data_IF_292288618803
#
_entry.id   IF_292288618803
#
_cell.length_a   1.000
_cell.length_b   1.000
_cell.length_c   1.000
_cell.angle_alpha   90.00
_cell.angle_beta   90.00
_cell.angle_gamma   90.00
#
_symmetry.space_group_name_H-M   'P 1'
#
loop_
_entity.id
_entity.type
_entity.pdbx_description
1 polymer ?
#
# COMPACT_ATOMS: atom_id res chain seq x y z
N UNK A 1 17.88 -0.78 1.12
CA UNK A 1 16.02 -1.17 0.88
C UNK A 1 15.85 -0.38 2.17
N UNK A 2 15.57 -1.46 3.04
CA UNK A 2 15.00 -1.21 4.26
C UNK A 2 14.70 0.55 4.85
N UNK A 3 16.16 1.33 4.95
CA UNK A 3 16.06 2.64 5.00
C UNK A 3 15.40 3.73 4.16
N UNK A 4 15.33 3.37 2.94
CA UNK A 4 14.59 3.68 1.99
C UNK A 4 13.16 3.86 1.68
N UNK A 5 12.72 2.14 2.37
CA UNK A 5 11.66 2.16 2.43
C UNK A 5 10.60 3.34 3.96
N UNK A 6 11.61 3.28 4.66
CA UNK A 6 11.29 3.75 5.99
C UNK A 6 11.33 5.69 5.70
N UNK A 7 12.56 5.33 4.92
CA UNK A 7 12.13 7.43 4.95
C UNK A 7 11.16 7.54 3.82
N UNK A 8 11.04 7.02 3.18
CA UNK A 8 9.36 7.57 2.36
C UNK A 8 8.12 6.49 2.99
N UNK A 9 8.01 5.55 3.67
CA UNK A 9 7.12 5.69 4.75
C UNK A 9 6.65 6.44 5.80
N UNK A 10 7.97 7.34 6.30
CA UNK A 10 8.05 7.97 7.76
C UNK A 10 6.89 9.63 7.11
N UNK A 11 7.29 9.77 5.61
CA UNK A 11 7.09 10.94 5.27
C UNK A 11 5.61 11.15 4.56
N UNK A 12 4.90 11.97 5.31
CA UNK A 12 3.24 12.27 5.17
C UNK A 12 2.95 11.89 3.70
N UNK A 13 3.82 12.73 3.15
CA UNK A 13 3.54 13.28 1.65
C UNK A 13 4.28 12.27 0.61
N UNK A 14 4.91 11.32 0.93
CA UNK A 14 5.46 10.23 0.10
C UNK A 14 5.03 8.85 0.51
N UNK A 15 3.96 8.68 1.77
CA UNK A 15 3.79 7.31 2.47
C UNK A 15 3.08 6.42 1.22
N UNK A 16 2.16 7.11 0.21
CA UNK A 16 1.61 6.84 -0.81
C UNK A 16 2.01 7.51 -1.96
N UNK A 17 1.47 6.18 -3.38
CA UNK A 17 1.91 7.10 -4.46
C UNK A 17 1.21 8.75 -5.03
N UNK A 18 -0.02 8.80 -3.67
CA UNK A 18 -0.59 10.15 -3.64
C UNK A 18 -0.87 10.38 -2.22
N UNK A 19 -1.10 11.64 -2.08
CA UNK A 19 -1.59 12.22 -1.28
C UNK A 19 -2.71 13.71 -0.88
N UNK A 20 -3.21 13.45 -0.24
CA UNK A 20 -4.46 14.64 -0.05
C UNK A 20 -3.76 16.29 -0.06
N UNK A 21 -4.09 17.25 -0.30
CA UNK A 21 -3.45 18.83 -0.47
C UNK A 21 -4.83 19.24 -0.55
N UNK A 22 -5.12 20.38 0.41
CA UNK A 22 -6.88 21.43 0.55
C UNK A 22 -6.12 22.31 -0.51
N UNK A 23 -7.21 22.46 -1.29
CA UNK A 23 -7.89 23.25 -2.29
C UNK A 23 -7.75 24.45 -1.65
N UNK A 24 -8.20 25.19 -0.80
CA UNK A 24 -7.94 26.87 -0.38
C UNK A 24 -6.57 26.44 0.36
N UNK A 25 -5.41 25.56 0.46
CA UNK A 25 -3.99 26.46 0.88
C UNK A 25 -3.26 26.13 -0.63
N UNK A 26 -3.80 25.46 -1.42
CA UNK A 26 -3.11 25.81 -2.60
C UNK A 26 -3.13 26.81 -3.53
N UNK A 27 -4.61 27.64 -3.51
CA UNK A 27 -5.21 29.12 -3.66
C UNK A 27 -4.22 30.10 -3.08
N UNK A 28 -3.96 29.79 -1.63
CA UNK A 28 -3.35 30.60 -0.72
C UNK A 28 -1.98 30.79 -1.00
N UNK A 29 -1.57 29.41 -1.15
CA UNK A 29 0.15 29.61 -1.84
C UNK A 29 0.68 29.85 -3.28
N UNK A 30 0.08 29.35 -4.04
CA UNK A 30 -0.03 29.85 -5.75
C UNK A 30 -0.87 30.26 -6.18
N UNK A 31 -2.40 30.83 -5.88
CA UNK A 31 -3.04 31.34 -6.29
C UNK A 31 -3.87 30.88 -7.34
N UNK A 32 -5.24 31.10 -7.59
CA UNK A 32 -6.39 30.09 -8.27
C UNK A 32 -5.38 29.69 -9.72
N UNK A 33 -4.85 30.69 -10.16
CA UNK A 33 -4.22 29.88 -11.46
C UNK A 33 -3.38 28.93 -11.38
N UNK A 34 -2.78 28.69 -10.38
CA UNK A 34 -2.24 26.88 -10.20
C UNK A 34 -3.30 26.21 -10.16
N UNK A 35 -4.50 25.53 -9.61
CA UNK A 35 -5.10 24.84 -10.01
C UNK A 35 -5.78 24.81 -10.95
N UNK A 36 -4.97 25.28 -12.44
CA UNK A 36 -5.76 24.79 -13.67
C UNK A 36 -4.63 24.65 -14.35
N UNK A 37 -3.26 24.67 -13.78
CA UNK A 37 -2.07 24.30 -14.57
C UNK A 37 -2.50 22.71 -13.95
N UNK A 38 -2.40 23.02 -12.90
CA UNK A 38 -2.13 20.71 -12.58
C UNK A 38 -3.45 20.36 -12.48
N UNK A 39 -4.60 21.17 -12.91
CA UNK A 39 -5.34 20.04 -13.29
C UNK A 39 -5.44 18.56 -14.04
N UNK A 40 -4.71 18.20 -15.10
CA UNK A 40 -4.20 17.04 -14.97
C UNK A 40 -3.07 15.60 -14.45
N UNK A 41 -2.90 16.84 -13.00
CA UNK A 41 -2.25 15.79 -12.64
C UNK A 41 -3.31 15.62 -11.08
N UNK A 42 -4.60 16.20 -10.82
CA UNK A 42 -5.71 15.61 -9.98
C UNK A 42 -5.62 14.74 -10.32
N UNK A 43 -5.43 13.62 -9.31
CA UNK A 43 -6.50 12.39 -9.61
C UNK A 43 -7.65 11.91 -8.95
N UNK A 44 -8.25 12.97 -8.41
CA UNK A 44 -9.50 13.03 -7.41
C UNK A 44 -9.81 13.99 -7.11
N UNK A 45 -11.07 13.85 -6.57
CA UNK A 45 -11.28 15.05 -5.42
C UNK A 45 -12.15 15.00 -4.03
N UNK A 46 -11.42 15.10 -3.20
CA UNK A 46 -12.43 14.61 -1.90
C UNK A 46 -13.42 15.79 -1.76
N UNK A 47 -14.46 15.05 -1.06
CA UNK A 47 -16.12 15.65 -0.62
C UNK A 47 -15.45 16.79 0.35
N UNK A 48 -14.32 16.51 1.06
CA UNK A 48 -14.04 17.55 2.25
C UNK A 48 -13.07 18.94 1.54
N UNK A 49 -12.78 19.19 0.07
CA UNK A 49 -12.27 20.24 -0.72
C UNK A 49 -10.86 19.98 -0.79
N UNK A 50 -10.58 18.61 -0.01
CA UNK A 50 -9.04 17.86 -0.94
C UNK A 50 -8.89 17.68 -2.01
N UNK A 51 -7.52 17.53 -3.36
CA UNK A 51 -7.50 17.33 -3.93
C UNK A 51 -6.23 16.10 -3.73
N UNK A 52 -6.51 15.20 -4.34
CA UNK A 52 -5.51 14.02 -4.44
C UNK A 52 -4.64 14.12 -5.39
N UNK A 53 -3.18 14.37 -4.98
CA UNK A 53 -2.43 14.42 -6.07
C UNK A 53 -1.45 13.48 -6.05
N UNK A 54 -0.33 13.43 -7.26
CA UNK A 54 1.06 12.41 -6.97
C UNK A 54 1.47 13.03 -6.10
N UNK A 55 2.28 11.90 -5.68
CA UNK A 55 3.68 12.34 -4.60
C UNK A 55 4.62 12.32 -5.34
N UNK A 56 5.55 13.78 -4.63
CA UNK A 56 6.81 14.28 -4.93
C UNK A 56 5.77 15.25 -5.85
N UNK A 57 5.26 15.58 -6.51
CA UNK A 57 4.80 17.00 -6.52
C UNK A 57 5.12 18.23 -5.19
N UNK A 58 5.41 19.29 -6.76
CA UNK A 58 5.48 20.42 -5.57
C UNK A 58 4.90 20.93 -4.77
N UNK A 59 3.45 21.08 -5.11
CA UNK A 59 2.06 21.13 -3.98
C UNK A 59 2.46 20.47 -2.52
N UNK A 60 2.39 18.83 -2.97
CA UNK A 60 2.75 18.01 -2.00
C UNK A 60 3.73 18.40 -1.17
N UNK A 61 5.20 18.40 -1.94
CA UNK A 61 6.38 18.55 -1.11
C UNK A 61 6.16 19.88 -0.11
N UNK A 62 5.70 20.90 -0.58
CA UNK A 62 5.39 22.33 0.53
C UNK A 62 4.38 22.44 1.13
N UNK A 63 3.01 21.52 1.11
CA UNK A 63 2.19 21.16 2.07
C UNK A 63 2.68 20.38 3.44
N UNK A 64 3.85 19.48 2.92
CA UNK A 64 4.05 18.49 3.89
C UNK A 64 5.68 18.96 4.30
N UNK A 65 5.66 19.82 4.11
CA UNK A 65 7.50 19.85 4.75
C UNK A 65 7.59 19.79 6.06
N UNK A 66 6.38 21.15 6.98
CA UNK A 66 6.79 20.65 8.03
C UNK A 66 5.56 19.66 9.33
N UNK A 67 5.08 19.15 8.28
CA UNK A 67 4.48 17.78 8.89
C UNK A 67 5.36 16.50 9.94
N UNK A 68 4.98 16.26 10.65
CA UNK A 68 5.24 15.41 11.54
C UNK A 68 5.46 14.17 11.10
N UNK A 69 6.84 13.90 10.58
CA UNK A 69 7.01 12.45 10.18
C UNK A 69 7.03 11.30 11.05
N UNK A 70 6.75 10.00 10.93
CA UNK A 70 6.85 9.00 11.66
C UNK A 70 5.86 8.00 10.99
N UNK A 71 5.90 6.55 11.29
CA UNK A 71 5.10 5.50 10.99
C UNK A 71 3.75 5.95 11.47
N UNK A 72 2.57 5.81 9.92
CA UNK A 72 0.79 5.35 10.39
C UNK A 72 0.67 4.53 11.66
N UNK A 73 1.36 3.54 11.03
CA UNK A 73 1.17 1.96 12.20
C UNK A 73 2.77 1.78 12.51
N UNK A 74 2.71 1.57 14.03
CA UNK A 74 3.86 1.62 14.48
C UNK A 74 4.33 0.26 14.36
N UNK A 75 5.48 0.15 14.29
CA UNK A 75 6.22 -0.91 13.80
C UNK A 75 5.72 -2.05 15.33
N UNK A 76 5.38 -3.58 14.93
CA UNK A 76 5.16 -4.15 15.02
C UNK A 76 6.77 -5.49 16.06
N UNK A 77 6.26 -6.09 16.98
CA UNK A 77 7.35 -6.98 17.48
C UNK A 77 7.36 -8.21 16.75
N UNK A 78 8.56 -8.80 16.90
CA UNK A 78 8.41 -10.12 16.49
C UNK A 78 7.91 -11.43 16.76
N UNK A 79 7.55 -10.83 18.07
CA UNK A 79 6.15 -12.06 18.69
C UNK A 79 4.62 -11.61 17.90
N UNK A 80 4.87 -10.88 17.58
CA UNK A 80 3.21 -10.49 17.15
C UNK A 80 3.80 -10.48 15.66
N UNK A 81 4.72 -10.70 14.70
CA UNK A 81 4.90 -11.37 13.28
C UNK A 81 4.58 -12.72 13.47
N UNK A 82 5.66 -13.71 14.95
CA UNK A 82 5.34 -14.66 15.09
C UNK A 82 3.82 -15.01 14.62
N UNK A 83 2.95 -14.88 15.77
CA UNK A 83 1.70 -14.96 16.25
C UNK A 83 0.54 -14.76 14.94
N UNK A 84 1.34 -13.84 14.13
CA UNK A 84 0.18 -13.84 12.50
C UNK A 84 1.00 -15.00 11.91
N UNK A 85 2.05 -14.94 11.28
CA UNK A 85 2.88 -16.26 10.79
C UNK A 85 1.90 -17.57 11.64
N UNK A 86 1.70 -17.73 12.42
CA UNK A 86 1.00 -19.08 12.71
C UNK A 86 -0.29 -18.91 12.58
N UNK A 87 -1.49 -17.82 12.31
CA UNK A 87 -2.66 -17.82 11.79
C UNK A 87 -2.21 -18.03 10.21
N UNK A 88 -1.11 -17.22 9.38
CA UNK A 88 -1.56 -17.76 8.28
C UNK A 88 -1.00 -19.29 7.58
N UNK A 89 -0.44 -19.96 8.85
CA UNK A 89 0.11 -21.12 8.49
C UNK A 89 1.58 -21.52 7.89
N UNK A 90 2.25 -19.83 7.73
CA UNK A 90 3.37 -20.45 6.57
C UNK A 90 4.00 -19.03 7.63
N UNK A 91 5.32 -18.80 7.42
CA UNK A 91 6.19 -18.01 7.58
C UNK A 91 6.49 -16.99 7.13
N UNK A 92 6.96 -15.77 7.26
CA UNK A 92 6.64 -14.60 5.96
C UNK A 92 7.87 -14.84 5.71
N UNK A 93 8.50 -14.14 4.36
CA UNK A 93 9.57 -13.55 4.06
C UNK A 93 10.25 -12.66 4.94
N UNK A 94 11.29 -12.81 4.61
CA UNK A 94 12.22 -11.99 6.09
C UNK A 94 12.17 -10.88 5.70
N UNK A 95 12.00 -10.43 4.35
CA UNK A 95 11.77 -8.77 3.91
C UNK A 95 10.69 -8.58 4.75
N UNK A 96 9.61 -9.21 4.62
CA UNK A 96 8.27 -8.71 5.15
C UNK A 96 8.42 -8.78 6.88
N UNK A 97 9.15 -9.67 7.47
CA UNK A 97 9.31 -9.61 8.59
C UNK A 97 10.39 -8.14 9.38
N UNK A 98 11.17 -7.89 7.92
CA UNK A 98 12.03 -7.01 8.53
C UNK A 98 10.99 -5.37 8.42
N UNK A 99 10.49 -5.56 7.40
CA UNK A 99 8.97 -4.33 7.29
C UNK A 99 8.26 -3.94 8.17
N UNK A 100 7.69 -4.99 8.71
CA UNK A 100 6.77 -4.91 9.60
C UNK A 100 7.52 -4.62 11.41
N UNK A 101 8.72 -4.78 11.11
CA UNK A 101 9.07 -5.01 12.82
C UNK A 101 10.34 -3.34 12.52
N UNK A 102 10.63 -2.95 11.59
CA UNK A 102 11.82 -1.84 11.12
C UNK A 102 10.99 -0.89 10.53
N UNK A 103 10.00 -0.89 9.82
CA UNK A 103 9.46 0.00 8.97
C UNK A 103 8.14 0.59 9.64
N UNK A 104 7.02 -0.21 9.36
CA UNK A 104 6.06 0.26 10.16
C UNK A 104 5.03 -1.42 9.78
N UNK A 105 3.81 -1.33 10.77
CA UNK A 105 2.71 -2.49 10.65
C UNK A 105 1.57 -1.77 9.36
N UNK A 106 1.99 -2.09 8.36
CA UNK A 106 1.33 -1.67 7.01
C UNK A 106 1.22 0.21 6.73
N UNK A 107 -0.05 0.42 6.29
CA UNK A 107 -0.16 1.69 6.00
C UNK A 107 0.92 2.69 5.36
N UNK A 108 1.37 2.27 4.71
CA UNK A 108 2.03 3.07 3.26
C UNK A 108 2.55 1.99 2.00
N UNK A 109 3.06 2.60 0.99
CA UNK A 109 3.28 1.55 -0.03
C UNK A 109 2.51 2.21 -1.27
N UNK A 110 2.83 1.24 -2.04
CA UNK A 110 2.09 1.47 -3.74
C UNK A 110 0.61 1.75 -2.90
N UNK A 111 -0.54 2.80 -4.24
CA UNK A 111 -1.37 2.83 -4.18
C UNK A 111 -2.31 3.10 -2.63
N UNK A 112 -3.37 2.34 -1.88
CA UNK A 112 -3.43 2.27 -1.06
C UNK A 112 -2.70 1.83 0.41
N UNK A 113 -1.51 1.33 -0.13
CA UNK A 113 -1.30 1.02 0.65
C UNK A 113 -0.78 -0.49 1.99
N UNK A 114 0.31 -0.88 2.21
CA UNK A 114 0.15 -2.05 2.94
C UNK A 114 -0.89 -2.41 3.87
N UNK A 115 -1.40 -3.36 3.91
CA UNK A 115 -2.21 -3.78 4.81
C UNK A 115 -1.18 -4.30 5.94
N UNK A 116 -1.91 -4.15 7.36
CA UNK A 116 -1.08 -4.50 8.90
C UNK A 116 -1.76 -6.08 9.21
N UNK A 117 -0.34 -6.43 9.93
CA UNK A 117 -0.12 -7.72 9.70
C UNK A 117 -1.05 -8.42 11.02
N UNK A 118 -1.43 -7.56 11.43
CA UNK A 118 -2.01 -7.54 13.01
C UNK A 118 -3.37 -6.92 13.02
N UNK A 119 -4.26 -7.53 13.50
CA UNK A 119 -5.63 -6.55 13.77
C UNK A 119 -5.06 -5.53 15.17
N UNK A 120 -5.57 -4.32 15.09
CA UNK A 120 -5.49 -3.70 16.22
C UNK A 120 -4.30 -3.06 16.71
N UNK A 121 -4.15 -2.07 16.00
CA UNK A 121 -3.14 -0.92 16.44
C UNK A 121 -3.13 0.20 16.33
N UNK A 122 -4.05 1.49 15.68
CA UNK A 122 -4.57 2.18 15.07
C UNK A 122 -4.73 3.31 15.95
N UNK A 123 -3.40 4.31 15.12
CA UNK A 123 -3.32 5.67 16.02
C UNK A 123 -5.17 6.38 16.21
N UNK A 124 -5.42 7.30 17.30
CA UNK A 124 -6.45 7.53 17.57
C UNK A 124 -7.07 8.40 16.04
N UNK A 125 -7.89 8.27 15.71
CA UNK A 125 -8.15 9.35 14.28
C UNK A 125 -8.37 8.45 12.92
N UNK A 126 -7.38 7.52 13.15
CA UNK A 126 -7.52 6.53 11.67
C UNK A 126 -7.83 5.18 11.63
N UNK A 127 -8.85 5.40 10.23
CA UNK A 127 -9.36 4.41 9.65
C UNK A 127 -10.20 3.26 10.16
N UNK A 128 -11.28 3.29 10.11
CA UNK A 128 -11.73 1.89 10.64
C UNK A 128 -11.93 0.51 9.92
N UNK A 129 -11.28 0.90 8.04
CA UNK A 129 -11.46 -0.03 7.51
C UNK A 129 -10.15 -0.42 7.46
N UNK A 130 -8.89 -0.09 7.78
CA UNK A 130 -7.87 -0.51 7.19
C UNK A 130 -7.74 -2.16 7.37
N UNK A 131 -6.75 -2.80 6.06
CA UNK A 131 -7.48 -4.21 6.02
C UNK A 131 -6.05 -4.91 6.67
N UNK A 132 -6.32 -6.00 7.32
CA UNK A 132 -5.10 -6.57 7.92
C UNK A 132 -5.65 -8.16 7.37
N UNK A 133 -4.05 -8.21 6.81
CA UNK A 133 -3.28 -9.62 6.09
C UNK A 133 -3.74 -10.42 6.67
N UNK A 134 -3.38 -10.61 8.07
CA UNK A 134 -4.16 -12.23 8.85
C UNK A 134 -5.39 -12.57 8.30
N UNK A 135 -6.47 -11.35 8.62
CA UNK A 135 -7.63 -11.32 8.44
C UNK A 135 -8.15 -11.61 6.98
N UNK A 136 -7.77 -11.31 6.48
CA UNK A 136 -7.92 -11.32 5.00
C UNK A 136 -7.32 -12.64 4.64
N UNK A 137 -6.24 -13.33 4.72
CA UNK A 137 -5.59 -14.48 4.08
C UNK A 137 -7.04 -15.40 4.89
N UNK A 138 -7.09 -15.72 5.58
CA UNK A 138 -8.35 -16.68 6.06
C UNK A 138 -9.80 -16.79 6.13
N UNK A 139 -10.07 -15.67 5.60
CA UNK A 139 -11.21 -15.19 4.53
C UNK A 139 -10.73 -15.96 3.16
N UNK A 140 -10.24 -15.12 2.42
CA UNK A 140 -9.76 -15.90 0.89
C UNK A 140 -8.90 -17.37 1.31
N UNK A 141 -8.36 -18.18 2.52
CA UNK A 141 -8.55 -19.12 2.15
C UNK A 141 -10.30 -20.10 2.07
N UNK A 142 -10.87 -19.46 2.78
CA UNK A 142 -12.61 -20.03 3.27
C UNK A 142 -13.11 -20.14 1.57
N UNK A 143 -12.73 -19.32 0.69
CA UNK A 143 -13.26 -18.78 -0.92
C UNK A 143 -12.47 -19.47 -1.55
N UNK A 144 -11.15 -20.33 -1.46
CA UNK A 144 -10.87 -21.20 -2.09
C UNK A 144 -9.83 -20.70 -2.78
N UNK A 145 -9.07 -19.38 -2.19
CA UNK A 145 -7.31 -18.88 -2.33
C UNK A 145 -6.43 -19.72 -2.29
N UNK A 146 -5.42 -20.06 -3.28
CA UNK A 146 -4.04 -20.39 -2.70
C UNK A 146 -3.70 -20.48 -1.30
N UNK A 147 -3.35 -21.07 -0.83
CA UNK A 147 -2.37 -20.59 1.07
C UNK A 147 -1.19 -20.36 1.19
N UNK A 148 -0.56 -20.32 -0.79
CA UNK A 148 0.59 -19.68 -0.09
C UNK A 148 0.42 -17.88 -0.70
N UNK A 149 -0.76 -17.72 -0.86
CA UNK A 149 -0.86 -16.38 -1.47
C UNK A 149 -1.65 -14.83 -0.10
N UNK A 150 -1.19 -14.17 0.25
CA UNK A 150 -0.81 -13.02 0.70
C UNK A 150 -1.35 -11.98 0.41
N UNK A 151 -2.30 -10.72 1.00
CA UNK A 151 -2.98 -10.08 0.57
C UNK A 151 -1.83 -8.71 1.18
N UNK A 152 -1.42 -7.83 0.49
CA UNK A 152 -0.64 -6.81 0.35
C UNK A 152 -1.75 -5.53 0.58
N UNK A 153 -2.00 -5.45 -0.66
CA UNK A 153 -2.81 -3.87 -0.53
C UNK A 153 -3.69 -4.03 -1.81
N UNK A 154 -4.71 -2.96 -1.53
CA UNK A 154 -5.92 -2.55 -2.85
C UNK A 154 -5.06 -2.27 -3.85
N UNK A 155 -5.05 -2.18 -5.22
CA UNK A 155 -4.97 -1.39 -6.25
C UNK A 155 -5.79 -0.52 -7.16
N UNK A 156 -7.31 -0.52 -6.44
CA UNK A 156 -8.43 0.15 -6.85
C UNK A 156 -9.30 -0.66 -7.49
N UNK A 157 -10.16 -0.04 -7.73
CA UNK A 157 -11.27 -0.78 -7.98
C UNK A 157 -11.79 -2.38 -7.54
N UNK A 158 -11.64 -3.42 -7.99
CA UNK A 158 -11.55 -4.76 -7.43
C UNK A 158 -10.19 -5.39 -7.59
N UNK A 159 -9.08 -4.66 -7.91
CA UNK A 159 -7.50 -5.03 -8.11
C UNK A 159 -6.91 -5.41 -6.64
N UNK A 160 -6.21 -6.36 -6.63
CA UNK A 160 -5.71 -6.72 -5.28
C UNK A 160 -4.02 -7.16 -5.75
N UNK A 161 -3.39 -6.71 -4.70
CA UNK A 161 -1.87 -7.10 -4.87
C UNK A 161 -1.89 -8.61 -3.80
N UNK A 162 -0.89 -9.25 -3.94
CA UNK A 162 -0.65 -10.70 -3.33
C UNK A 162 0.84 -10.89 -3.01
N UNK A 163 1.13 -11.50 -2.48
CA UNK A 163 2.67 -11.86 -2.37
C UNK A 163 2.80 -13.37 -2.62
N UNK A 164 3.53 -14.23 -2.81
CA UNK A 164 3.38 -15.67 -2.84
C UNK A 164 5.03 -16.10 -1.70
N UNK A 165 4.25 -16.75 -0.96
CA UNK A 165 5.18 -17.61 0.42
C UNK A 165 5.89 -18.82 -0.08
N UNK A 166 5.63 -19.04 -1.03
CA UNK A 166 5.83 -20.94 -1.84
C UNK A 166 6.84 -20.38 -2.80
N UNK A 167 6.54 -19.08 -3.82
CA UNK A 167 7.53 -19.05 -4.69
C UNK A 167 8.93 -18.25 -4.40
N UNK A 168 10.15 -18.82 -4.99
CA UNK A 168 11.30 -18.25 -5.31
C UNK A 168 10.94 -17.08 -5.76
N UNK A 169 11.99 -15.98 -4.86
CA UNK A 169 11.90 -14.67 -4.43
C UNK A 169 10.55 -14.03 -4.49
N UNK A 170 9.44 -14.64 -4.05
CA UNK A 170 8.20 -13.96 -3.58
C UNK A 170 8.11 -13.06 -4.79
N UNK A 171 7.21 -13.36 -5.46
CA UNK A 171 6.80 -12.18 -6.20
C UNK A 171 5.38 -11.93 -5.88
N UNK A 172 5.32 -10.58 -6.75
CA UNK A 172 4.07 -9.71 -5.99
C UNK A 172 3.24 -10.25 -7.04
N UNK A 173 1.94 -10.87 -7.08
CA UNK A 173 1.02 -11.35 -7.93
C UNK A 173 -0.43 -10.06 -7.87
N UNK A 174 -0.80 -9.79 -9.27
CA UNK A 174 -1.88 -8.86 -9.42
C UNK A 174 -3.19 -9.80 -9.79
N UNK A 175 -3.73 -9.75 -8.74
CA UNK A 175 -5.08 -10.43 -9.08
C UNK A 175 -6.83 -9.16 -8.96
N UNK A 176 -7.32 -9.79 -9.97
CA UNK A 176 -8.75 -8.95 -10.31
C UNK A 176 -9.51 -9.76 -9.96
N UNK A 177 -10.33 -9.32 -9.09
CA UNK A 177 -11.59 -10.22 -7.98
C UNK A 177 -13.07 -10.21 -9.04
N UNK A 178 -12.79 -9.03 -10.17
CA UNK A 178 -13.92 -9.32 -11.11
C UNK A 178 -13.47 -10.06 -12.02
N UNK A 179 -12.65 -10.35 -12.37
CA UNK A 179 -11.66 -10.90 -13.61
C UNK A 179 -12.16 -12.32 -13.94
N UNK A 180 -12.88 -13.05 -13.18
CA UNK A 180 -13.47 -14.40 -13.93
C UNK A 180 -15.10 -14.66 -13.85
N UNK A 181 -15.09 -15.50 -14.73
CA UNK A 181 -17.03 -16.30 -14.55
C UNK A 181 -17.40 -17.49 -13.61
N UNK A 182 -18.52 -17.16 -13.74
CA UNK A 182 -18.86 -18.50 -13.15
C UNK A 182 -18.26 -19.79 -13.34
N UNK A 183 -17.48 -20.92 -12.55
CA UNK A 183 -16.88 -21.61 -13.19
C UNK A 183 -15.82 -22.17 -13.12
N UNK A 184 -14.79 -20.99 -12.67
CA UNK A 184 -13.58 -20.80 -13.07
C UNK A 184 -12.94 -20.47 -11.96
N UNK A 185 -11.67 -20.59 -11.36
CA UNK A 185 -11.22 -21.02 -10.21
C UNK A 185 -10.39 -19.43 -9.52
N UNK A 186 -9.54 -19.56 -8.66
CA UNK A 186 -8.85 -18.59 -7.88
C UNK A 186 -7.84 -18.21 -9.07
N UNK A 187 -7.33 -18.63 -9.72
CA UNK A 187 -6.22 -18.81 -10.61
C UNK A 187 -6.25 -17.34 -11.81
N UNK A 188 -7.51 -17.72 -11.95
CA UNK A 188 -7.94 -17.27 -13.47
C UNK A 188 -8.16 -15.72 -13.21
N UNK A 189 -8.32 -15.05 -12.10
CA UNK A 189 -8.36 -13.77 -11.90
C UNK A 189 -6.57 -13.12 -11.79
N UNK A 190 -5.75 -13.90 -11.83
CA UNK A 190 -4.63 -13.93 -12.09
C UNK A 190 -3.68 -12.79 -13.47
N UNK A 191 -3.70 -11.34 -13.08
CA UNK A 191 -3.13 -10.88 -14.18
C UNK A 191 -2.21 -10.82 -14.67
N UNK A 192 -0.91 -10.45 -13.39
CA UNK A 192 0.29 -10.17 -13.71
C UNK A 192 0.91 -10.49 -11.68
N UNK A 193 2.47 -11.18 -12.54
CA UNK A 193 3.25 -11.73 -11.04
C UNK A 193 4.75 -10.86 -11.37
N UNK A 194 4.78 -9.56 -10.92
CA UNK A 194 6.42 -9.18 -10.81
C UNK A 194 7.14 -10.34 -10.22
N UNK A 195 8.94 -9.85 -10.41
CA UNK A 195 9.94 -10.79 -10.72
C UNK A 195 10.12 -11.02 -9.04
N UNK A 196 9.78 -10.45 -8.44
CA UNK A 196 9.57 -10.39 -6.94
C UNK A 196 9.49 -9.42 -6.06
N UNK A 197 9.11 -9.35 -5.10
CA UNK A 197 9.33 -8.29 -3.87
C UNK A 197 10.12 -7.41 -3.87
N UNK A 198 11.38 -7.99 -3.31
CA UNK A 198 12.07 -6.83 -3.38
C UNK A 198 12.08 -6.03 -4.89
N UNK A 199 11.69 -6.31 -5.88
CA UNK A 199 12.25 -5.14 -6.81
C UNK A 199 10.41 -4.55 -6.80
N UNK A 200 9.57 -4.91 -6.40
CA UNK A 200 8.42 -4.03 -6.54
C UNK A 200 8.38 -3.19 -5.14
N UNK A 201 8.71 -3.63 -4.41
CA UNK A 201 8.59 -2.48 -3.34
C UNK A 201 10.08 -1.19 -2.86
N UNK A 202 11.34 -1.88 -3.77
CA UNK A 202 12.39 -1.23 -4.58
C UNK A 202 11.72 0.12 -5.44
N UNK A 203 11.28 -0.39 -6.29
CA UNK A 203 9.92 0.27 -7.38
C UNK A 203 9.39 1.44 -6.91
N UNK A 204 8.64 1.15 -5.32
CA UNK A 204 7.70 2.65 -4.91
C UNK A 204 8.90 3.31 -4.15
N UNK A 205 9.89 2.57 -3.94
CA UNK A 205 10.64 3.08 -2.71
C UNK A 205 11.53 4.50 -3.24
N UNK A 206 12.08 4.03 -4.34
CA UNK A 206 12.91 4.76 -5.72
C UNK A 206 11.44 6.03 -6.12
N UNK A 207 10.52 5.60 -6.05
CA UNK A 207 9.33 6.85 -6.65
C UNK A 207 8.72 6.23 -7.57
N UNK A 208 9.32 4.98 -8.43
CA UNK A 208 8.56 4.62 -9.60
C UNK A 208 6.98 4.30 -9.54
N UNK A 209 6.45 3.74 -10.22
CA UNK A 209 4.85 3.12 -10.33
C UNK A 209 5.37 1.84 -10.22
N UNK A 210 4.91 1.05 -9.57
CA UNK A 210 4.24 -0.06 -10.01
C UNK A 210 3.64 -0.77 -10.59
N UNK A 211 2.62 0.19 -10.81
CA UNK A 211 1.98 -0.54 -12.39
C UNK A 211 2.73 -0.21 -13.68
N UNK A 212 3.87 0.65 -13.93
CA UNK A 212 4.46 1.12 -15.01
C UNK A 212 5.17 -0.93 -15.58
N UNK A 213 5.18 -1.90 -14.54
CA UNK A 213 5.74 -3.22 -15.02
C UNK A 213 4.14 -4.13 -16.02
N UNK A 214 2.73 -3.64 -15.81
CA UNK A 214 1.67 -4.02 -16.02
C UNK A 214 1.29 -3.41 -16.65
N UNK A 215 0.93 -2.38 -16.99
CA UNK A 215 0.50 -1.66 -18.18
C UNK A 215 1.16 -2.27 -19.39
#
# INVERSE_FOLDING_TARGET
>A
MIKALQARAWDPGLRFDRADVPVAWIIERYGKSRLERIRDDIVSCGSDGTVELKAETEEVTDYYADATRGPLFPPISLSDVEKAEHRIGRRLPELLRRLYTEVANGGFGPDSGLASLTDGNRAPGHVRDWPCAASVHERNLSEGMPPSWLFLTYGGCTMEWHVSLSAVDNPVLLYDADGYTFGEGPHDGLRHATASLRKWLWTWADGGDVWDEVL
#
